data_IF_330884938027
#
_entry.id   IF_330884938027
#
_cell.length_a   1.000
_cell.length_b   1.000
_cell.length_c   1.000
_cell.angle_alpha   90.00
_cell.angle_beta   90.00
_cell.angle_gamma   90.00
#
_symmetry.space_group_name_H-M   'P 1'
#
loop_
_entity.id
_entity.type
_entity.pdbx_description
1 polymer ?
#
# COMPACT_ATOMS: atom_id res chain seq x y z
N UNK A 1 34.86 47.22 16.83
CA UNK A 1 34.96 46.94 18.61
C UNK A 1 34.00 46.23 18.87
N UNK A 2 33.63 45.22 19.72
CA UNK A 2 33.23 44.09 20.22
C UNK A 2 31.86 44.19 20.73
N UNK A 3 31.64 42.75 20.46
CA UNK A 3 31.58 41.92 21.20
C UNK A 3 31.06 40.12 20.48
N UNK A 4 31.57 38.99 20.46
CA UNK A 4 31.08 37.91 19.82
C UNK A 4 30.99 37.54 21.56
N UNK A 5 29.20 37.08 21.78
CA UNK A 5 28.86 36.08 23.33
C UNK A 5 28.58 34.63 22.72
N UNK A 6 29.08 33.48 22.52
CA UNK A 6 29.04 32.29 22.47
C UNK A 6 28.33 32.01 23.59
N UNK A 7 27.11 31.06 24.00
CA UNK A 7 26.47 30.36 24.41
C UNK A 7 26.60 29.06 24.55
N UNK A 8 26.96 28.21 25.17
CA UNK A 8 27.25 26.70 24.63
C UNK A 8 26.64 26.08 25.91
N UNK A 9 25.52 25.64 25.66
CA UNK A 9 24.59 24.74 25.98
C UNK A 9 25.07 23.32 26.21
N UNK A 10 25.55 22.91 27.20
CA UNK A 10 25.89 21.34 27.59
C UNK A 10 24.96 20.87 28.06
N UNK A 11 24.63 19.84 27.44
CA UNK A 11 23.77 18.08 28.00
C UNK A 11 24.42 17.65 28.68
N UNK A 12 24.23 17.58 30.21
CA UNK A 12 24.33 16.36 30.34
C UNK A 12 23.77 14.90 30.12
N UNK A 13 24.59 14.19 30.04
CA UNK A 13 24.21 13.17 29.77
C UNK A 13 23.95 11.88 30.89
N UNK A 14 22.71 11.86 31.59
CA UNK A 14 22.53 10.62 33.07
C UNK A 14 22.53 9.32 32.26
N UNK A 15 23.76 8.74 32.31
CA UNK A 15 23.94 7.32 32.37
C UNK A 15 23.15 6.71 33.75
N UNK A 16 22.22 5.69 33.46
CA UNK A 16 21.55 4.80 34.81
C UNK A 16 21.81 3.57 34.29
N UNK A 17 22.98 3.16 35.57
CA UNK A 17 23.49 1.81 35.36
C UNK A 17 22.37 1.06 36.17
N UNK A 18 21.80 0.46 36.00
CA UNK A 18 20.77 -0.54 36.38
C UNK A 18 21.89 -1.72 37.26
N UNK A 19 22.15 -2.05 38.10
CA UNK A 19 22.78 -3.09 38.88
C UNK A 19 22.56 -4.40 39.46
N UNK A 20 22.64 -5.12 38.98
CA UNK A 20 21.74 -6.61 39.02
C UNK A 20 21.54 -6.93 40.67
N UNK A 21 20.26 -7.82 40.63
CA UNK A 21 20.59 -8.78 41.83
C UNK A 21 20.12 -10.33 41.53
N UNK A 22 21.50 -11.14 41.95
CA UNK A 22 21.65 -12.68 41.68
C UNK A 22 20.51 -13.47 42.06
N UNK A 23 20.68 -14.74 41.30
CA UNK A 23 19.90 -15.90 41.90
C UNK A 23 19.00 -16.48 42.83
N UNK A 24 17.63 -17.34 42.65
CA UNK A 24 17.35 -17.84 43.72
C UNK A 24 16.88 -19.40 43.10
N UNK A 25 17.86 -20.35 43.36
CA UNK A 25 17.44 -21.68 42.55
C UNK A 25 16.83 -22.63 43.18
N UNK A 26 15.52 -22.88 43.11
CA UNK A 26 14.67 -23.60 43.93
C UNK A 26 14.45 -25.20 43.43
N UNK A 27 15.13 -25.81 44.69
CA UNK A 27 15.18 -27.25 44.80
C UNK A 27 13.84 -27.58 44.71
N UNK A 28 13.48 -28.83 43.88
CA UNK A 28 12.53 -30.00 43.61
C UNK A 28 12.55 -30.55 45.66
N UNK A 29 11.53 -30.78 46.17
CA UNK A 29 11.15 -31.31 47.71
C UNK A 29 10.10 -32.32 47.15
N UNK A 30 10.55 -33.60 47.28
CA UNK A 30 9.51 -34.49 47.18
C UNK A 30 8.60 -34.31 48.14
N UNK A 31 7.34 -35.09 48.21
CA UNK A 31 6.21 -35.03 49.43
C UNK A 31 5.86 -36.50 48.98
N UNK A 32 6.09 -37.70 49.69
CA UNK A 32 5.23 -38.30 49.98
C UNK A 32 3.32 -38.60 50.44
N UNK A 33 2.85 -38.92 50.25
CA UNK A 33 1.25 -39.59 50.25
C UNK A 33 1.57 -39.67 52.30
N UNK A 34 0.14 -39.97 52.90
CA UNK A 34 -0.61 -41.04 53.16
C UNK A 34 -2.32 -41.29 52.39
N UNK A 35 -2.53 -42.04 52.44
CA UNK A 35 -3.74 -42.36 52.14
C UNK A 35 -4.73 -42.66 53.73
N UNK A 36 -6.06 -42.02 53.44
CA UNK A 36 -7.23 -42.16 54.38
C UNK A 36 -8.25 -42.88 53.61
N UNK A 37 -8.99 -44.28 53.96
CA UNK A 37 -9.72 -44.17 53.57
C UNK A 37 -10.76 -43.94 54.04
N UNK A 38 -12.15 -44.24 53.03
CA UNK A 38 -14.05 -44.49 53.14
C UNK A 38 -14.75 -43.47 53.52
N UNK A 39 -15.41 -43.05 53.37
CA UNK A 39 -17.15 -43.93 52.71
C UNK A 39 -18.09 -42.89 51.44
N UNK A 40 -18.26 -43.84 51.18
CA UNK A 40 -19.84 -43.64 50.26
C UNK A 40 -20.94 -42.27 50.19
N UNK A 41 -21.38 -41.29 49.30
CA UNK A 41 -21.85 -41.14 48.90
C UNK A 41 -22.27 -40.87 47.43
N UNK A 42 -23.58 -41.88 46.51
CA UNK A 42 -23.69 -41.54 45.10
C UNK A 42 -24.64 -40.50 44.71
N UNK A 43 -24.44 -39.41 43.87
CA UNK A 43 -24.92 -38.26 43.17
C UNK A 43 -25.01 -38.27 41.58
N UNK A 44 -26.05 -38.34 41.15
CA UNK A 44 -25.64 -38.74 39.39
C UNK A 44 -25.14 -37.84 38.84
N UNK A 45 -23.96 -38.25 37.82
CA UNK A 45 -23.14 -38.10 36.98
C UNK A 45 -24.07 -37.24 36.04
N UNK A 46 -23.77 -36.05 35.68
CA UNK A 46 -23.99 -35.18 34.63
C UNK A 46 -22.89 -35.06 33.74
N UNK A 47 -23.00 -35.76 32.45
CA UNK A 47 -22.26 -36.00 31.30
C UNK A 47 -21.88 -34.02 30.79
N UNK A 48 -20.71 -33.64 30.75
CA UNK A 48 -20.44 -32.64 30.11
C UNK A 48 -20.38 -32.46 29.10
N UNK A 49 -21.34 -32.15 28.17
CA UNK A 49 -21.80 -32.01 27.05
C UNK A 49 -20.18 -32.00 26.11
N UNK A 50 -20.23 -32.44 24.85
CA UNK A 50 -18.70 -31.89 24.28
C UNK A 50 -18.83 -31.12 24.06
N UNK A 51 -18.14 -30.14 23.95
CA UNK A 51 -17.73 -28.54 23.02
C UNK A 51 -17.22 -29.71 21.85
N UNK A 52 -18.28 -29.10 21.05
CA UNK A 52 -18.14 -29.54 19.41
C UNK A 52 -16.89 -28.04 18.91
N UNK A 53 -16.21 -28.65 18.94
CA UNK A 53 -14.73 -27.76 18.07
C UNK A 53 -15.15 -27.03 17.39
N UNK A 54 -14.97 -25.94 16.87
CA UNK A 54 -15.71 -25.34 15.59
C UNK A 54 -14.88 -25.58 14.48
N UNK A 55 -15.58 -26.22 13.50
CA UNK A 55 -14.15 -26.28 11.93
C UNK A 55 -12.80 -25.76 11.88
N UNK A 56 -11.81 -26.54 11.84
CA UNK A 56 -10.66 -25.79 11.69
C UNK A 56 -11.17 -25.74 9.99
N UNK A 57 -10.78 -24.49 9.63
CA UNK A 57 -10.86 -24.03 8.04
C UNK A 57 -9.50 -24.58 7.63
N UNK A 58 -10.03 -26.20 7.13
CA UNK A 58 -8.57 -26.20 6.02
C UNK A 58 -7.82 -25.53 5.19
N UNK A 59 -6.40 -24.71 5.44
CA UNK A 59 -5.67 -23.97 4.80
C UNK A 59 -6.10 -24.52 3.12
N UNK A 60 -6.46 -24.09 2.12
CA UNK A 60 -6.52 -24.41 0.78
C UNK A 60 -5.68 -25.01 0.16
N UNK A 61 -6.08 -26.20 -0.25
CA UNK A 61 -4.61 -27.25 -0.66
C UNK A 61 -4.38 -26.28 -1.91
N UNK A 62 -2.84 -25.79 -2.29
CA UNK A 62 -2.21 -25.26 -3.38
C UNK A 62 -2.65 -26.46 -4.31
N UNK A 63 -3.49 -25.77 -5.12
CA UNK A 63 -3.83 -26.78 -6.53
C UNK A 63 -2.67 -26.56 -7.64
N UNK A 64 -2.02 -27.03 -7.97
CA UNK A 64 -1.18 -26.90 -9.29
C UNK A 64 -1.36 -25.41 -10.07
N UNK A 65 -0.97 -24.66 -9.95
CA UNK A 65 -1.04 -23.51 -11.04
C UNK A 65 -1.32 -22.17 -10.33
N UNK A 66 -2.14 -22.11 -8.66
CA UNK A 66 -2.27 -20.78 -7.84
C UNK A 66 -0.93 -20.32 -7.77
N UNK A 67 -1.44 -18.99 -8.05
CA UNK A 67 -0.41 -17.56 -7.67
C UNK A 67 -0.72 -16.80 -6.36
N UNK A 68 0.43 -16.24 -6.05
CA UNK A 68 -0.18 -15.04 -5.36
C UNK A 68 -0.57 -13.83 -5.99
N UNK A 69 -0.99 -13.13 -5.60
CA UNK A 69 -1.11 -11.51 -5.93
C UNK A 69 -0.61 -10.66 -4.86
N UNK A 70 0.41 -9.78 -5.70
CA UNK A 70 0.74 -8.58 -5.01
C UNK A 70 1.26 -7.34 -5.24
N UNK A 71 0.93 -6.22 -4.72
CA UNK A 71 1.17 -4.85 -5.03
C UNK A 71 2.36 -4.14 -3.97
N UNK A 72 2.84 -3.12 -4.40
CA UNK A 72 3.34 -2.60 -3.77
C UNK A 72 3.06 -0.99 -4.31
N UNK A 73 3.50 0.10 -2.98
CA UNK A 73 3.22 1.49 -3.55
C UNK A 73 4.35 2.43 -2.91
N UNK A 74 4.96 2.98 -3.50
CA UNK A 74 6.22 4.20 -3.04
C UNK A 74 6.01 5.45 -3.52
N UNK A 75 5.76 6.15 -2.04
CA UNK A 75 5.55 7.63 -2.74
C UNK A 75 6.64 8.22 -2.51
N UNK A 76 7.38 9.12 -2.98
CA UNK A 76 8.52 10.46 -3.09
C UNK A 76 7.56 11.68 -3.19
N UNK A 77 8.02 12.37 -1.78
CA UNK A 77 7.62 13.91 -1.74
C UNK A 77 8.82 14.92 -1.55
N UNK A 78 9.82 14.60 -1.69
CA UNK A 78 11.22 14.76 -1.53
C UNK A 78 11.42 16.03 -2.15
N UNK A 79 11.53 16.08 -3.55
CA UNK A 79 11.03 16.98 -5.02
C UNK A 79 10.23 18.50 -4.33
N UNK A 80 9.27 18.41 -3.33
CA UNK A 80 8.72 19.46 -2.94
C UNK A 80 9.30 20.59 -2.68
N UNK A 81 8.70 21.73 -3.06
CA UNK A 81 9.52 23.15 -2.90
C UNK A 81 8.57 24.27 -2.14
N UNK A 82 9.22 24.70 -1.07
CA UNK A 82 8.42 25.70 -0.36
C UNK A 82 8.25 27.34 -1.60
N UNK A 83 7.47 28.30 -1.71
CA UNK A 83 7.02 28.97 -2.48
C UNK A 83 7.60 30.34 -2.00
N UNK A 84 8.57 31.54 -2.92
CA UNK A 84 9.47 32.51 -2.54
C UNK A 84 8.52 33.68 -2.92
N UNK A 85 9.37 34.83 -2.85
CA UNK A 85 8.71 36.20 -3.49
C UNK A 85 9.16 35.96 -4.55
N UNK A 86 9.85 35.48 -5.35
CA UNK A 86 9.98 35.11 -7.38
C UNK A 86 9.28 34.00 -7.72
N UNK A 87 9.38 32.79 -6.96
CA UNK A 87 8.66 31.57 -6.81
C UNK A 87 7.53 30.78 -6.65
N UNK A 88 6.77 30.28 -7.42
CA UNK A 88 5.60 28.95 -6.60
C UNK A 88 6.19 28.33 -5.90
N UNK A 89 5.81 27.95 -4.54
CA UNK A 89 5.84 26.79 -3.96
C UNK A 89 5.82 25.39 -4.75
N UNK A 90 5.55 24.42 -4.67
CA UNK A 90 5.07 22.69 -5.06
C UNK A 90 5.34 21.88 -4.35
N UNK A 91 4.24 21.27 -4.22
CA UNK A 91 4.48 19.85 -3.76
C UNK A 91 3.93 18.55 -4.53
N UNK A 92 5.32 17.63 -5.22
CA UNK A 92 5.51 16.70 -5.87
C UNK A 92 5.03 15.89 -5.17
N UNK A 93 4.23 14.76 -6.15
CA UNK A 93 3.98 13.36 -5.70
C UNK A 93 4.79 12.56 -6.64
N UNK A 94 5.12 11.55 -6.32
CA UNK A 94 5.95 10.65 -7.46
C UNK A 94 5.93 9.40 -6.97
N UNK A 95 4.58 8.95 -7.18
CA UNK A 95 4.22 7.84 -6.85
C UNK A 95 4.41 6.47 -7.55
N UNK A 96 5.11 5.23 -7.28
CA UNK A 96 5.81 4.34 -8.14
C UNK A 96 4.39 3.36 -7.51
N UNK A 97 3.84 2.19 -8.32
CA UNK A 97 3.55 1.19 -8.17
C UNK A 97 4.15 0.29 -8.56
N UNK A 98 3.87 -1.36 -8.19
CA UNK A 98 4.43 -2.42 -8.83
C UNK A 98 3.07 -3.04 -8.77
N UNK A 99 2.97 -4.28 -9.39
CA UNK A 99 1.81 -5.59 -9.16
C UNK A 99 2.42 -6.81 -9.55
N UNK A 100 2.32 -7.40 -9.26
CA UNK A 100 2.34 -8.78 -9.70
C UNK A 100 1.93 -10.05 -9.50
N UNK A 101 2.00 -11.41 -10.26
CA UNK A 101 1.71 -12.23 -9.39
C UNK A 101 2.73 -13.40 -9.58
N UNK A 102 3.16 -14.24 -8.86
CA UNK A 102 3.91 -14.85 -8.50
C UNK A 102 3.36 -16.56 -7.84
N UNK A 103 4.70 -17.29 -8.58
CA UNK A 103 4.33 -18.80 -7.83
C UNK A 103 5.12 -19.09 -6.39
N UNK A 104 4.89 -19.83 -6.18
CA UNK A 104 5.06 -20.76 -4.47
C UNK A 104 6.84 -20.50 -4.53
N UNK A 105 7.56 -20.60 -5.82
CA UNK A 105 9.22 -20.28 -5.50
C UNK A 105 9.69 -18.79 -5.49
N UNK A 106 8.48 -17.86 -5.74
CA UNK A 106 8.92 -16.60 -6.33
C UNK A 106 9.06 -16.16 -7.62
N UNK A 107 8.84 -17.27 -8.57
CA UNK A 107 8.89 -16.83 -9.91
C UNK A 107 8.01 -15.63 -10.14
N UNK A 108 8.26 -14.99 -10.70
CA UNK A 108 7.16 -13.93 -11.08
C UNK A 108 6.42 -14.29 -12.45
N UNK A 109 5.69 -14.37 -12.59
CA UNK A 109 4.26 -15.30 -13.91
C UNK A 109 3.69 -13.98 -14.39
N UNK A 110 3.49 -12.73 -14.21
CA UNK A 110 2.88 -11.09 -14.22
C UNK A 110 3.41 -10.11 -13.51
N UNK A 111 4.05 -9.03 -14.00
CA UNK A 111 4.14 -7.61 -13.82
C UNK A 111 3.67 -6.73 -14.38
N UNK A 112 3.20 -5.74 -13.69
CA UNK A 112 2.68 -4.31 -14.06
C UNK A 112 3.23 -3.28 -13.16
N UNK A 113 3.69 -2.26 -13.98
CA UNK A 113 4.36 -1.21 -13.42
C UNK A 113 3.69 0.20 -13.60
N UNK A 114 3.31 0.94 -12.74
CA UNK A 114 2.72 2.38 -13.49
C UNK A 114 3.21 3.53 -12.17
N UNK A 115 2.95 5.05 -12.38
CA UNK A 115 3.63 5.55 -11.52
C UNK A 115 2.09 6.69 -11.58
N UNK A 116 2.32 7.56 -10.60
CA UNK A 116 0.98 8.63 -10.64
C UNK A 116 1.76 9.92 -10.22
N UNK A 117 1.93 11.09 -11.52
CA UNK A 117 2.86 11.92 -11.08
C UNK A 117 1.76 13.08 -10.77
N UNK A 118 1.71 13.75 -9.55
CA UNK A 118 0.66 14.71 -9.51
C UNK A 118 1.81 16.15 -8.98
N UNK A 119 1.06 16.97 -8.73
CA UNK A 119 1.65 18.65 -8.48
C UNK A 119 0.87 19.38 -7.92
N UNK A 120 0.80 19.82 -6.59
CA UNK A 120 -0.12 21.39 -6.36
C UNK A 120 0.54 22.29 -6.23
N UNK A 121 0.61 23.49 -7.06
CA UNK A 121 1.17 24.48 -6.63
C UNK A 121 0.60 25.80 -5.84
N UNK A 122 1.58 26.09 -5.11
CA UNK A 122 0.88 27.56 -3.99
C UNK A 122 1.30 29.06 -4.24
N UNK A 123 0.81 29.92 -3.87
CA UNK A 123 1.88 31.07 -3.89
C UNK A 123 2.64 31.39 -2.58
N UNK A 124 3.41 32.59 -2.58
CA UNK A 124 4.01 33.05 -1.07
C UNK A 124 3.25 33.69 -0.25
N UNK A 125 1.69 33.11 -0.01
CA UNK A 125 0.49 33.91 0.46
C UNK A 125 -0.08 32.01 1.10
N UNK A 126 0.50 31.38 0.22
CA UNK A 126 -0.01 29.84 0.50
C UNK A 126 -1.61 29.49 -0.25
N UNK A 127 -1.43 30.19 -0.85
CA UNK A 127 -2.76 30.14 -1.90
C UNK A 127 -2.71 29.33 -3.30
N UNK A 128 -3.69 27.88 -3.12
CA UNK A 128 -3.25 26.97 -3.66
C UNK A 128 -3.69 27.94 -5.26
N UNK A 129 -2.54 27.23 -6.63
CA UNK A 129 -3.10 28.13 -7.91
C UNK A 129 -3.05 26.73 -8.58
N UNK A 130 -3.17 25.46 -8.40
CA UNK A 130 -2.97 24.71 -9.29
C UNK A 130 -5.29 24.60 -9.82
N UNK A 131 -5.35 23.78 -10.41
CA UNK A 131 -6.84 23.51 -10.66
C UNK A 131 -6.73 21.91 -10.31
N UNK A 132 -6.89 22.26 -8.52
CA UNK A 132 -7.29 20.61 -7.73
C UNK A 132 -8.28 20.00 -8.25
N UNK A 133 -9.46 20.23 -9.51
CA UNK A 133 -10.73 19.63 -9.64
C UNK A 133 -10.18 18.69 -11.12
N UNK A 134 -8.95 19.25 -11.69
CA UNK A 134 -7.95 18.34 -12.54
C UNK A 134 -8.05 16.91 -12.66
N UNK A 135 -8.39 16.20 -14.05
CA UNK A 135 -7.92 14.29 -13.27
C UNK A 135 -6.16 14.52 -12.89
N UNK A 136 -5.79 13.13 -12.91
CA UNK A 136 -4.81 13.13 -12.49
C UNK A 136 -4.21 11.71 -12.81
N UNK A 137 -4.11 11.70 -14.14
CA UNK A 137 -3.66 10.60 -14.58
C UNK A 137 -2.23 9.81 -14.74
N UNK A 138 -2.24 8.69 -14.84
CA UNK A 138 -1.19 7.82 -14.32
C UNK A 138 -0.32 8.07 -15.39
N UNK A 139 0.96 7.78 -15.59
CA UNK A 139 2.42 7.24 -16.89
C UNK A 139 1.62 7.27 -18.04
N UNK A 140 0.90 5.58 -17.89
CA UNK A 140 0.73 4.66 -18.72
C UNK A 140 -0.53 5.08 -18.67
N UNK A 141 -1.92 5.79 -18.41
CA UNK A 141 -2.77 6.61 -19.02
C UNK A 141 -2.33 7.56 -19.94
N UNK A 142 -1.25 8.53 -19.86
CA UNK A 142 -1.08 9.15 -20.08
C UNK A 142 -0.14 9.00 -21.25
N UNK A 143 0.38 7.91 -21.78
CA UNK A 143 1.50 7.24 -22.73
C UNK A 143 1.73 8.35 -23.44
N UNK A 144 1.50 8.42 -24.96
CA UNK A 144 1.96 9.55 -25.90
C UNK A 144 1.95 11.30 -24.82
N UNK A 145 1.01 11.62 -24.39
CA UNK A 145 1.12 12.47 -24.07
C UNK A 145 1.88 12.86 -22.78
N UNK A 146 2.81 11.58 -21.99
CA UNK A 146 3.18 11.86 -20.96
C UNK A 146 4.17 12.90 -21.30
N UNK A 147 5.37 12.16 -23.51
CA UNK A 147 6.13 13.62 -24.04
C UNK A 147 7.62 13.37 -23.43
N UNK A 148 7.74 12.24 -23.48
CA UNK A 148 9.10 11.77 -23.42
C UNK A 148 9.95 11.61 -24.67
N UNK A 149 9.63 11.31 -25.40
CA UNK A 149 10.27 11.24 -27.37
C UNK A 149 9.96 12.50 -27.53
N UNK A 150 8.90 12.84 -27.66
CA UNK A 150 8.44 14.69 -28.34
C UNK A 150 9.47 15.83 -27.63
N UNK A 151 9.79 15.80 -26.44
CA UNK A 151 10.52 16.57 -25.62
C UNK A 151 11.53 16.32 -24.84
N UNK A 152 11.44 15.12 -24.38
CA UNK A 152 13.52 14.60 -24.27
C UNK A 152 14.06 14.18 -25.06
N UNK A 153 13.33 13.87 -26.58
CA UNK A 153 14.20 12.71 -27.06
C UNK A 153 14.55 11.65 -26.75
N UNK A 154 13.88 10.80 -25.62
CA UNK A 154 14.29 9.80 -25.42
C UNK A 154 13.49 8.28 -26.40
N UNK A 155 14.18 7.54 -26.16
CA UNK A 155 14.12 6.25 -27.19
C UNK A 155 12.71 5.67 -27.69
N UNK A 156 12.05 5.45 -26.30
CA UNK A 156 10.19 5.46 -26.27
C UNK A 156 9.55 6.03 -24.81
N UNK A 157 8.27 6.31 -24.99
CA UNK A 157 7.69 6.88 -23.54
C UNK A 157 8.06 6.19 -22.45
N UNK A 158 7.75 6.55 -21.55
CA UNK A 158 7.97 6.01 -20.56
C UNK A 158 6.81 4.42 -20.16
N UNK A 159 5.81 4.58 -20.42
CA UNK A 159 4.97 3.54 -20.59
C UNK A 159 5.14 2.22 -21.43
N UNK A 160 5.78 2.56 -22.50
CA UNK A 160 6.86 1.44 -23.38
C UNK A 160 8.39 0.80 -22.65
N UNK A 161 8.70 1.78 -21.85
CA UNK A 161 10.01 1.60 -21.40
C UNK A 161 9.70 0.89 -20.08
N UNK A 162 8.57 0.68 -19.12
CA UNK A 162 8.14 0.13 -18.03
C UNK A 162 8.04 -1.18 -18.23
N UNK A 163 7.32 -1.07 -19.41
CA UNK A 163 6.47 -2.19 -19.94
C UNK A 163 7.83 -3.38 -20.43
N UNK A 164 8.59 -2.96 -21.27
CA UNK A 164 10.21 -3.76 -21.03
C UNK A 164 10.99 -4.46 -20.09
N UNK A 165 10.81 -3.43 -18.98
CA UNK A 165 11.25 -3.75 -17.75
C UNK A 165 10.12 -4.93 -16.74
N UNK A 166 8.86 -4.57 -16.95
CA UNK A 166 7.97 -5.82 -16.44
C UNK A 166 8.18 -7.10 -17.49
N UNK A 167 8.27 -7.16 -18.77
CA UNK A 167 8.02 -8.29 -19.21
C UNK A 167 9.97 -8.57 -18.94
N UNK A 168 10.59 -8.24 -19.08
CA UNK A 168 11.64 -8.56 -18.75
C UNK A 168 11.63 -9.64 -17.07
N UNK A 169 11.15 -9.13 -16.09
CA UNK A 169 10.91 -9.37 -14.82
C UNK A 169 9.97 -10.79 -14.76
N UNK A 170 9.16 -11.30 -15.93
CA UNK A 170 8.69 -12.58 -16.06
C UNK A 170 9.65 -13.56 -16.33
N UNK A 171 8.86 -14.31 -15.74
CA UNK A 171 10.02 -15.57 -15.30
C UNK A 171 11.35 -15.57 -14.25
N UNK A 172 11.33 -14.38 -13.88
CA UNK A 172 12.53 -14.66 -12.87
C UNK A 172 11.82 -14.82 -11.80
N UNK A 173 12.71 -14.86 -10.48
CA UNK A 173 12.76 -14.41 -8.77
C UNK A 173 13.10 -12.63 -9.39
N UNK A 174 13.29 -12.46 -7.84
CA UNK A 174 13.44 -10.83 -7.18
C UNK A 174 15.37 -10.96 -7.31
N UNK A 175 15.65 -12.25 -6.82
CA UNK A 175 17.02 -11.86 -6.78
C UNK A 175 18.02 -12.18 -8.29
N UNK A 176 17.28 -12.95 -8.94
CA UNK A 176 17.97 -13.03 -10.97
C UNK A 176 17.66 -12.16 -11.14
N UNK A 177 16.79 -11.07 -10.45
CA UNK A 177 16.76 -9.41 -11.70
C UNK A 177 17.33 -8.56 -10.83
N UNK A 178 17.52 -8.92 -9.91
CA UNK A 178 19.13 -7.90 -9.29
C UNK A 178 20.31 -7.99 -9.70
N UNK A 179 20.52 -9.63 -9.95
CA UNK A 179 21.66 -9.97 -10.39
C UNK A 179 21.68 -10.06 -12.04
N UNK A 180 20.86 -9.69 -12.75
CA UNK A 180 20.75 -10.29 -14.36
C UNK A 180 21.63 -8.79 -15.34
N UNK A 181 20.06 -8.25 -16.30
CA UNK A 181 20.88 -7.57 -16.80
C UNK A 181 20.73 -5.52 -16.35
N UNK A 182 20.10 -5.71 -15.28
CA UNK A 182 20.12 -4.11 -14.32
C UNK A 182 21.85 -3.97 -13.39
N UNK A 183 22.01 -3.04 -13.58
CA UNK A 183 23.16 -2.19 -12.96
C UNK A 183 22.58 -1.80 -11.88
N UNK A 184 22.22 -2.74 -10.16
CA UNK A 184 21.78 -2.02 -9.26
C UNK A 184 22.66 -0.82 -8.68
N UNK A 185 23.72 -0.57 -9.43
CA UNK A 185 24.68 0.61 -8.75
C UNK A 185 24.25 2.25 -9.13
N UNK A 186 24.39 1.80 -10.85
CA UNK A 186 23.87 2.95 -11.83
C UNK A 186 22.30 2.94 -11.76
N UNK A 187 21.79 2.16 -12.33
CA UNK A 187 20.31 2.11 -11.61
C UNK A 187 19.97 1.74 -13.43
N UNK A 188 21.42 1.67 -14.32
CA UNK A 188 20.60 1.24 -15.83
C UNK A 188 20.84 -0.19 -16.16
N UNK A 189 19.48 -0.29 -17.43
CA UNK A 189 20.14 -1.52 -18.22
C UNK A 189 21.62 -1.72 -18.05
N UNK A 190 22.46 -2.94 -18.67
CA UNK A 190 23.89 -3.50 -18.33
C UNK A 190 23.74 -2.95 -19.91
N UNK A 191 24.73 -2.26 -20.21
CA UNK A 191 25.40 -2.02 -21.30
C UNK A 191 25.32 -3.48 -22.81
N UNK A 192 24.72 -3.09 -23.89
CA UNK A 192 24.66 -4.54 -24.75
C UNK A 192 23.39 -5.36 -24.69
N UNK A 193 22.83 -5.62 -23.27
CA UNK A 193 21.66 -6.24 -22.82
C UNK A 193 20.35 -5.92 -23.78
N UNK A 194 19.60 -6.88 -24.14
CA UNK A 194 18.42 -6.09 -24.49
C UNK A 194 17.44 -5.60 -23.96
N UNK A 195 17.46 -5.53 -22.74
CA UNK A 195 16.26 -4.50 -22.10
C UNK A 195 17.39 -3.03 -22.16
N UNK A 196 18.94 -2.87 -22.46
CA UNK A 196 19.28 -1.29 -22.78
C UNK A 196 18.83 -1.05 -24.02
N UNK A 197 18.42 -1.89 -24.73
CA UNK A 197 17.77 -0.98 -26.29
C UNK A 197 16.05 -0.57 -25.98
N UNK A 198 15.59 -1.16 -24.97
CA UNK A 198 13.92 -0.95 -24.69
C UNK A 198 13.96 0.21 -23.89
N UNK A 199 14.77 0.18 -22.64
CA UNK A 199 14.36 1.10 -21.51
C UNK A 199 15.67 1.45 -21.24
N UNK A 200 15.95 2.98 -21.15
CA UNK A 200 17.12 4.05 -20.65
C UNK A 200 16.69 4.64 -19.49
N UNK A 201 15.64 4.86 -18.90
CA UNK A 201 15.05 5.26 -17.65
C UNK A 201 15.89 4.92 -16.54
N UNK A 202 16.07 5.16 -15.20
CA UNK A 202 16.28 4.89 -14.12
C UNK A 202 15.85 3.28 -13.59
N UNK A 203 16.30 2.29 -13.36
CA UNK A 203 15.20 0.45 -13.31
C UNK A 203 15.63 0.55 -12.08
N UNK A 204 16.42 0.77 -11.27
CA UNK A 204 17.05 0.23 -9.69
C UNK A 204 15.34 -0.21 -9.01
N UNK A 205 14.89 1.45 -9.54
CA UNK A 205 13.13 1.78 -8.21
C UNK A 205 12.55 0.90 -9.00
N UNK A 206 12.22 0.47 -9.87
CA UNK A 206 10.89 -0.49 -10.62
C UNK A 206 11.42 -2.11 -9.85
N UNK A 207 12.78 -2.16 -9.77
CA UNK A 207 13.30 -3.76 -8.94
C UNK A 207 12.74 -3.75 -7.68
N UNK A 208 12.87 -2.89 -7.10
CA UNK A 208 12.40 -2.94 -5.36
C UNK A 208 11.52 -2.47 -5.27
N UNK A 209 10.28 -1.97 -6.47
CA UNK A 209 9.10 -1.74 -6.05
C UNK A 209 7.85 -3.17 -6.31
N UNK A 210 9.43 -3.92 -7.42
CA UNK A 210 8.76 -5.53 -8.14
C UNK A 210 9.21 -6.30 -6.50
N UNK A 211 10.25 -5.95 -5.53
CA UNK A 211 10.64 -6.80 -5.21
C UNK A 211 9.95 -6.77 -3.88
N UNK A 212 9.43 -5.36 -3.27
CA UNK A 212 8.46 -5.01 -1.89
C UNK A 212 6.62 -5.58 -2.79
N UNK A 213 6.55 -5.27 -3.93
CA UNK A 213 5.34 -6.61 -4.47
C UNK A 213 5.15 -7.96 -4.34
N UNK A 214 6.24 -8.20 -5.06
CA UNK A 214 6.46 -9.54 -4.35
C UNK A 214 6.88 -10.30 -2.99
N UNK A 215 7.16 -9.38 -1.91
CA UNK A 215 7.68 -9.74 -0.25
C UNK A 215 5.82 -9.50 0.18
N UNK A 216 5.15 -8.74 -0.60
CA UNK A 216 3.45 -8.04 -0.08
C UNK A 216 2.29 -9.47 -0.38
N UNK A 217 3.10 -10.21 -1.62
CA UNK A 217 2.08 -11.26 -2.32
C UNK A 217 1.30 -11.95 -1.52
N UNK A 218 0.15 -12.67 -1.70
CA UNK A 218 -0.81 -13.24 -1.02
C UNK A 218 -1.82 -14.02 -1.63
N UNK A 219 -2.04 -15.57 -1.33
CA UNK A 219 -2.88 -16.16 -1.89
C UNK A 219 -4.26 -15.57 -1.89
N UNK A 220 -4.72 -15.07 -3.02
CA UNK A 220 -6.03 -14.34 -2.83
C UNK A 220 -6.75 -14.69 -4.35
N UNK A 221 -6.68 -16.18 -5.11
CA UNK A 221 -7.36 -16.61 -6.31
C UNK A 221 -6.97 -17.00 -7.06
N UNK A 222 -6.20 -15.76 -7.44
CA UNK A 222 -4.99 -16.06 -9.08
C UNK A 222 -4.69 -17.14 -9.02
N UNK A 223 -5.04 -17.69 -10.68
CA UNK A 223 -4.34 -19.00 -10.99
C UNK A 223 -3.58 -18.42 -12.85
N UNK A 224 -2.28 -19.29 -12.85
CA UNK A 224 -1.77 -19.42 -14.07
C UNK A 224 -2.75 -19.30 -14.89
N UNK A 225 -2.35 -18.28 -16.18
CA UNK A 225 -3.10 -17.78 -17.19
C UNK A 225 -4.42 -16.94 -16.55
N UNK A 226 -4.54 -16.35 -15.91
CA UNK A 226 -5.35 -15.43 -15.28
C UNK A 226 -4.54 -14.16 -15.95
N UNK A 227 -5.65 -12.87 -16.66
CA UNK A 227 -4.84 -11.32 -16.93
C UNK A 227 -4.77 -10.85 -15.29
N UNK A 228 -3.08 -10.03 -15.19
CA UNK A 228 -3.25 -9.07 -14.23
C UNK A 228 -3.36 -7.67 -15.00
N UNK A 229 -4.00 -7.06 -13.74
CA UNK A 229 -4.95 -5.73 -14.04
C UNK A 229 -4.43 -4.67 -12.77
N UNK A 230 -3.57 -3.65 -13.05
CA UNK A 230 -3.60 -2.75 -12.03
C UNK A 230 -4.28 -1.72 -12.17
N UNK A 231 -5.32 -1.12 -11.64
CA UNK A 231 -5.83 0.48 -11.49
C UNK A 231 -5.70 1.32 -10.72
N UNK A 232 -6.16 2.56 -11.04
CA UNK A 232 -5.88 3.33 -10.18
C UNK A 232 -7.01 4.69 -10.09
N UNK A 233 -7.57 4.73 -9.58
CA UNK A 233 -8.21 6.42 -8.84
C UNK A 233 -7.67 7.28 -8.45
N UNK A 234 -7.45 8.24 -9.21
CA UNK A 234 -6.51 9.92 -8.37
C UNK A 234 -7.11 11.08 -8.21
N UNK A 235 -6.67 11.80 -7.24
CA UNK A 235 -6.60 13.19 -7.62
C UNK A 235 -6.27 14.16 -5.97
N UNK A 236 -6.69 15.24 -6.81
CA UNK A 236 -5.89 16.42 -5.64
C UNK A 236 -6.78 17.51 -5.05
N UNK A 237 -8.39 16.87 -5.13
CA UNK A 237 -9.30 17.66 -4.78
C UNK A 237 -9.72 17.77 -3.22
N UNK A 238 -9.11 17.43 -2.01
CA UNK A 238 -9.17 17.26 -1.04
C UNK A 238 -7.63 18.50 -0.54
N UNK A 239 -6.98 19.04 -1.44
CA UNK A 239 -6.47 20.38 -1.52
C UNK A 239 -7.03 21.60 -0.80
N UNK A 240 -5.94 22.43 0.30
CA UNK A 240 -6.67 23.52 0.39
C UNK A 240 -5.58 24.26 1.17
N UNK A 241 -6.12 25.60 0.23
CA UNK A 241 -5.08 27.27 0.63
C UNK A 241 -5.04 26.94 2.16
N UNK A 242 -3.81 27.76 2.73
CA UNK A 242 -3.41 27.77 3.93
C UNK A 242 -4.35 29.34 4.19
N UNK A 243 -4.84 29.34 5.36
CA UNK A 243 -5.66 30.91 5.94
C UNK A 243 -4.98 31.28 7.13
N UNK A 244 -5.55 32.36 7.86
CA UNK A 244 -4.92 32.84 9.39
C UNK A 244 -4.57 31.71 10.52
N UNK A 245 -5.76 31.09 10.46
CA UNK A 245 -6.69 29.88 11.02
C UNK A 245 -6.16 28.41 11.46
N UNK A 246 -5.32 28.17 9.84
CA UNK A 246 -5.44 26.84 9.37
C UNK A 246 -4.10 26.56 8.37
N UNK A 247 -3.51 25.65 8.67
CA UNK A 247 -2.44 25.64 7.36
C UNK A 247 -2.77 25.28 6.28
N UNK A 248 -2.20 25.44 5.29
CA UNK A 248 -2.61 24.94 3.76
C UNK A 248 -2.45 23.58 3.53
N UNK A 249 -3.10 22.66 3.17
CA UNK A 249 -2.78 21.27 2.60
C UNK A 249 -3.00 20.56 1.49
N UNK A 250 -1.92 20.42 0.69
CA UNK A 250 -1.71 19.34 -0.39
C UNK A 250 -2.04 17.94 -0.54
N UNK A 251 -2.88 17.48 -1.29
CA UNK A 251 -3.36 16.06 -0.42
C UNK A 251 -3.38 15.24 -1.68
N UNK A 252 -2.59 13.67 -2.11
CA UNK A 252 -3.46 13.01 -3.00
C UNK A 252 -3.67 12.13 -2.56
N UNK A 253 -4.98 11.71 -3.08
CA UNK A 253 -5.88 10.74 -2.49
C UNK A 253 -5.90 10.00 -4.04
N UNK A 254 -5.20 8.60 -4.01
CA UNK A 254 -5.27 7.40 -4.69
C UNK A 254 -5.44 6.07 -4.11
N UNK A 255 -7.23 5.63 -5.33
CA UNK A 255 -7.24 4.38 -4.93
C UNK A 255 -6.90 3.16 -5.68
N UNK A 256 -6.63 2.32 -5.10
CA UNK A 256 -5.76 1.56 -6.21
C UNK A 256 -6.19 -0.19 -6.29
N UNK A 257 -6.29 -0.92 -6.85
CA UNK A 257 -6.41 -2.03 -7.00
C UNK A 257 -5.85 -3.00 -7.82
N UNK A 258 -5.28 -3.89 -7.72
CA UNK A 258 -4.56 -4.95 -8.18
C UNK A 258 -5.56 -6.12 -8.02
N UNK A 259 -6.22 -6.48 -9.51
CA UNK A 259 -6.68 -7.86 -9.68
C UNK A 259 -6.16 -8.66 -10.52
N UNK A 260 -6.65 -10.32 -10.66
CA UNK A 260 -6.78 -10.87 -11.62
C UNK A 260 -7.86 -11.23 -12.27
N UNK A 261 -7.98 -11.39 -13.51
CA UNK A 261 -8.87 -11.74 -14.27
C UNK A 261 -9.14 -12.83 -15.40
N UNK A 262 -10.19 -13.52 -15.16
CA UNK A 262 -10.36 -14.54 -16.55
C UNK A 262 -11.76 -15.19 -17.04
N UNK A 263 -12.01 -14.22 -18.25
CA UNK A 263 -13.16 -14.56 -19.43
C UNK A 263 -14.27 -13.64 -18.44
N UNK A 264 -14.00 -12.56 -18.19
CA UNK A 264 -14.50 -11.57 -17.44
C UNK A 264 -15.40 -11.83 -16.31
N UNK A 265 -14.41 -12.29 -15.06
CA UNK A 265 -14.47 -12.92 -14.24
C UNK A 265 -13.67 -12.18 -13.32
N UNK A 266 -13.56 -11.77 -11.94
CA UNK A 266 -12.57 -11.49 -10.80
C UNK A 266 -11.56 -12.82 -10.22
N UNK A 267 -10.77 -13.28 -10.71
CA UNK A 267 -10.40 -14.27 -9.69
C UNK A 267 -9.63 -14.00 -8.63
N UNK A 268 -8.70 -13.18 -8.41
CA UNK A 268 -8.10 -12.43 -7.24
C UNK A 268 -8.37 -10.66 -7.37
N UNK A 269 -8.28 -10.43 -5.62
CA UNK A 269 -8.57 -8.62 -5.57
C UNK A 269 -7.78 -8.47 -4.41
N UNK A 270 -7.12 -7.34 -4.67
CA UNK A 270 -6.10 -6.71 -3.72
C UNK A 270 -6.27 -5.15 -3.61
N UNK A 271 -6.95 -4.08 -2.47
CA UNK A 271 -7.01 -3.26 -2.68
C UNK A 271 -6.24 -2.23 -1.84
N UNK A 272 -6.24 -1.23 -1.97
CA UNK A 272 -5.30 -0.26 -1.06
C UNK A 272 -5.37 1.21 -1.77
N UNK A 273 -5.34 1.95 -0.72
CA UNK A 273 -5.85 3.25 -0.67
C UNK A 273 -4.09 4.36 -0.12
N UNK A 274 -4.11 5.38 -0.68
CA UNK A 274 -2.75 6.13 -0.20
C UNK A 274 -3.52 7.62 0.01
N UNK A 275 -3.26 7.99 0.91
CA UNK A 275 -3.75 9.70 1.33
C UNK A 275 -2.57 10.49 1.63
N UNK A 276 -1.79 10.86 1.01
CA UNK A 276 -0.27 11.58 0.69
C UNK A 276 -0.50 13.37 1.33
N UNK A 277 -0.32 13.40 2.46
CA UNK A 277 -0.38 14.80 3.09
C UNK A 277 1.04 15.79 3.42
N UNK A 278 0.83 17.10 2.63
CA UNK A 278 1.92 17.94 2.69
C UNK A 278 1.21 19.32 2.95
N UNK A 279 1.48 19.90 4.31
CA UNK A 279 1.11 21.03 4.61
C UNK A 279 2.26 22.04 5.13
N UNK A 280 1.74 23.52 4.31
CA UNK A 280 2.47 24.45 3.66
C UNK A 280 1.88 25.37 5.12
N UNK A 281 2.53 26.83 5.43
CA UNK A 281 1.77 27.72 6.23
C UNK A 281 1.16 28.97 4.92
N UNK A 282 1.12 30.04 5.48
CA UNK A 282 0.40 31.24 5.03
C UNK A 282 1.44 32.12 4.02
N UNK A 283 2.61 32.04 4.14
CA UNK A 283 4.14 32.21 3.61
C UNK A 283 4.28 31.11 3.07
N UNK A 284 3.02 30.26 2.25
CA UNK A 284 3.97 29.37 1.40
C UNK A 284 4.86 28.18 1.59
N UNK A 285 5.44 28.03 3.23
CA UNK A 285 6.50 27.55 3.41
C UNK A 285 6.00 26.08 3.33
N UNK A 286 6.34 25.09 3.48
CA UNK A 286 6.32 23.53 3.24
C UNK A 286 6.94 23.04 4.86
N UNK A 287 5.98 22.68 5.94
CA UNK A 287 6.06 22.07 7.10
C UNK A 287 6.06 20.88 7.49
N UNK A 288 5.99 19.86 6.15
CA UNK A 288 5.83 18.83 6.85
C UNK A 288 7.25 18.43 6.38
N UNK A 289 7.86 17.48 7.11
CA UNK A 289 9.12 16.40 7.14
C UNK A 289 8.73 15.65 5.60
N UNK A 290 9.70 16.14 4.81
CA UNK A 290 9.45 15.95 3.49
C UNK A 290 10.34 14.38 3.05
N UNK A 291 11.77 14.31 3.99
CA UNK A 291 12.35 12.60 4.43
C UNK A 291 11.16 11.60 5.03
N UNK A 292 9.92 11.77 6.02
CA UNK A 292 9.30 10.99 6.29
C UNK A 292 8.65 10.10 5.03
N UNK A 293 8.58 8.72 5.36
CA UNK A 293 7.88 7.97 4.71
C UNK A 293 6.40 8.45 4.75
N UNK A 294 5.94 8.11 3.70
CA UNK A 294 4.25 8.21 3.42
C UNK A 294 4.31 6.94 3.13
N UNK A 295 3.23 6.77 3.96
CA UNK A 295 2.58 5.15 4.04
C UNK A 295 1.42 4.96 3.87
N UNK A 296 0.77 4.06 2.95
CA UNK A 296 -0.79 3.58 2.56
C UNK A 296 -1.61 3.21 3.89
N UNK A 297 -3.23 2.54 3.54
CA UNK A 297 -3.74 2.48 4.50
C UNK A 297 -3.71 1.38 4.94
N UNK A 298 -3.21 0.02 4.24
CA UNK A 298 -2.72 -0.75 4.62
C UNK A 298 -1.77 -1.15 5.24
N UNK A 299 -0.57 -0.47 5.02
CA UNK A 299 0.80 -0.31 5.83
C UNK A 299 0.59 0.71 6.83
N UNK A 300 -0.74 1.53 6.87
CA UNK A 300 -0.84 1.84 8.38
C UNK A 300 -1.92 0.92 9.14
N UNK A 301 -2.33 0.13 8.73
CA UNK A 301 -3.39 -1.22 9.36
C UNK A 301 -3.92 -0.30 10.70
N UNK A 302 -3.44 -1.04 12.17
CA UNK A 302 -4.33 0.00 13.28
C UNK A 302 -4.41 1.19 13.66
N UNK A 303 -2.56 1.55 12.63
CA UNK A 303 -2.48 3.31 13.14
C UNK A 303 -2.73 3.97 12.23
N UNK A 304 -4.03 3.49 11.36
CA UNK A 304 -4.76 4.40 10.71
C UNK A 304 -6.15 4.66 11.78
N UNK A 305 -6.28 3.74 12.59
CA UNK A 305 -7.29 3.87 13.65
C UNK A 305 -8.90 4.48 13.44
N UNK A 306 -9.31 3.40 12.42
CA UNK A 306 -10.82 3.65 12.32
C UNK A 306 -11.47 2.55 13.53
N UNK A 307 -11.01 1.63 13.95
CA UNK A 307 -11.83 1.51 15.16
C UNK A 307 -10.88 2.40 16.59
N UNK A 308 -10.14 2.46 16.56
CA UNK A 308 -9.58 3.51 17.96
C UNK A 308 -10.36 4.71 17.98
N UNK A 309 -10.35 5.45 17.18
CA UNK A 309 -10.87 6.58 16.77
C UNK A 309 -12.11 6.79 16.52
N UNK A 310 -12.40 6.01 15.91
CA UNK A 310 -13.99 6.08 14.80
C UNK A 310 -14.69 5.18 15.33
N UNK A 311 -14.45 4.20 16.26
CA UNK A 311 -15.35 3.20 16.52
C UNK A 311 -15.77 2.43 15.64
N UNK A 312 -15.54 1.99 14.82
CA UNK A 312 -15.49 1.15 13.16
C UNK A 312 -15.66 -0.30 13.48
N UNK A 313 -16.09 -0.98 13.17
CA UNK A 313 -16.36 -2.51 13.22
C UNK A 313 -14.92 -3.02 13.24
N UNK A 314 -13.99 -2.61 11.71
CA UNK A 314 -12.44 -3.09 11.64
C UNK A 314 -11.79 -1.68 11.38
N UNK A 315 -10.61 -2.49 10.87
CA UNK A 315 -9.23 -1.36 10.69
C UNK A 315 -9.96 -1.32 9.19
N UNK A 316 -9.81 -0.21 8.14
CA UNK A 316 -10.14 -0.04 7.13
C UNK A 316 -9.48 -0.94 5.72
N UNK A 317 -8.06 -1.17 6.25
CA UNK A 317 -7.43 -2.43 5.54
C UNK A 317 -8.02 -3.52 5.31
N UNK A 318 -9.18 -4.17 6.88
CA UNK A 318 -9.56 -5.51 6.95
C UNK A 318 -10.76 -5.44 6.34
N UNK A 319 -11.44 -4.14 6.17
CA UNK A 319 -12.62 -3.94 5.11
C UNK A 319 -12.71 -4.27 3.64
N UNK A 320 -11.43 -3.20 3.43
CA UNK A 320 -10.96 -3.17 1.64
C UNK A 320 -10.71 -5.01 1.46
N UNK A 321 -10.17 -5.16 2.45
CA UNK A 321 -9.90 -6.82 2.26
C UNK A 321 -10.76 -7.70 2.14
N UNK A 322 -11.87 -7.23 2.78
CA UNK A 322 -13.43 -8.05 2.89
C UNK A 322 -14.07 -7.76 1.58
N UNK A 323 -14.42 -6.39 1.52
CA UNK A 323 -14.69 -6.09 0.11
C UNK A 323 -14.42 -6.90 -1.04
N UNK A 324 -12.82 -6.85 -1.66
CA UNK A 324 -11.91 -7.33 -2.41
C UNK A 324 -12.27 -9.35 -2.66
N UNK A 325 -12.13 -9.79 -1.28
CA UNK A 325 -12.91 -11.61 -0.90
C UNK A 325 -14.48 -11.45 -2.16
N UNK A 326 -15.12 -10.24 -1.21
CA UNK A 326 -16.67 -10.51 -1.71
C UNK A 326 -16.86 -10.12 -3.36
N UNK A 327 -15.65 -9.53 -4.17
CA UNK A 327 -15.85 -9.60 -4.95
C UNK A 327 -15.04 -10.43 -6.49
N UNK A 328 -14.55 -11.55 -5.44
CA UNK A 328 -14.04 -12.65 -6.15
C UNK A 328 -14.76 -13.49 -6.30
N UNK A 329 -14.73 -14.37 -7.89
CA UNK A 329 -16.31 -14.53 -8.62
C UNK A 329 -16.54 -13.82 -9.16
N UNK A 330 -17.05 -12.65 -9.35
CA UNK A 330 -18.24 -11.97 -10.15
C UNK A 330 -17.34 -10.87 -10.92
N UNK A 331 -18.11 -10.86 -11.63
CA UNK A 331 -18.23 -9.81 -13.11
C UNK A 331 -18.12 -8.25 -12.46
N UNK A 332 -17.47 -7.59 -13.72
CA UNK A 332 -17.68 -5.92 -13.43
C UNK A 332 -19.65 -5.47 -13.01
N UNK A 333 -20.04 -5.98 -14.17
CA UNK A 333 -21.41 -6.01 -13.82
C UNK A 333 -22.23 -6.26 -12.41
N UNK A 334 -22.24 -7.12 -11.94
CA UNK A 334 -22.13 -7.59 -10.46
C UNK A 334 -22.01 -7.19 -8.75
N UNK A 335 -20.37 -6.37 -9.49
CA UNK A 335 -19.64 -5.43 -8.58
C UNK A 335 -20.30 -4.00 -9.07
N UNK A 336 -20.85 -4.06 -9.78
CA UNK A 336 -21.52 -2.36 -10.42
C UNK A 336 -22.87 -2.25 -9.86
N UNK A 337 -23.67 -3.96 -9.33
CA UNK A 337 -25.23 -4.14 -9.23
C UNK A 337 -25.01 -4.19 -7.49
N UNK A 338 -23.64 -4.10 -6.82
CA UNK A 338 -23.78 -4.40 -5.29
C UNK A 338 -24.82 -3.23 -5.13
N UNK A 339 -25.77 -3.27 -4.03
CA UNK A 339 -26.66 -2.09 -3.57
C UNK A 339 -26.03 -1.23 -2.32
N UNK A 340 -26.19 -0.07 -2.38
CA UNK A 340 -25.22 0.75 -1.66
C UNK A 340 -26.58 1.86 -0.87
N UNK A 341 -26.32 2.45 -0.43
CA UNK A 341 -26.69 3.39 0.46
C UNK A 341 -26.49 5.01 0.14
N UNK A 342 -26.92 5.83 0.62
CA UNK A 342 -26.99 7.18 -0.06
C UNK A 342 -25.35 8.10 0.36
N UNK A 343 -24.79 7.44 1.21
CA UNK A 343 -23.48 7.43 1.55
C UNK A 343 -22.54 7.01 0.74
N UNK A 344 -23.13 5.39 0.30
CA UNK A 344 -22.73 4.79 -0.74
C UNK A 344 -21.68 3.56 -0.08
N UNK A 345 -21.98 3.69 1.34
CA UNK A 345 -22.10 2.09 2.15
C UNK A 345 -22.54 1.17 1.62
N UNK A 346 -22.38 -0.12 1.88
CA UNK A 346 -23.39 -1.33 1.47
C UNK A 346 -24.81 -1.04 2.10
N UNK A 347 -25.68 -1.56 1.60
CA UNK A 347 -27.16 -1.50 2.07
C UNK A 347 -27.18 -2.33 3.13
N UNK A 348 -28.15 -1.47 4.03
CA UNK A 348 -28.40 -2.64 5.53
C UNK A 348 -28.87 -3.56 4.95
N UNK A 349 -28.32 -4.60 6.00
CA UNK A 349 -29.03 -6.12 5.60
C UNK A 349 -28.19 -6.66 5.04
N UNK A 350 -27.52 -6.38 4.14
CA UNK A 350 -26.43 -7.36 2.65
C UNK A 350 -25.32 -8.00 3.87
N UNK A 351 -25.37 -9.40 3.26
CA UNK A 351 -23.94 -9.75 3.85
C UNK A 351 -23.10 -9.30 4.17
N UNK A 352 -22.56 -7.82 2.91
CA UNK A 352 -21.21 -7.48 2.44
C UNK A 352 -21.37 -6.29 4.13
N UNK A 353 -23.01 -5.99 4.30
CA UNK A 353 -22.92 -4.77 5.27
C UNK A 353 -22.01 -5.38 6.58
N UNK A 354 -22.38 -6.55 6.90
CA UNK A 354 -21.79 -7.77 8.25
C UNK A 354 -20.35 -7.09 8.55
N UNK A 355 -19.35 -6.80 7.24
CA UNK A 355 -18.18 -6.78 7.52
C UNK A 355 -17.37 -6.03 6.99
N UNK A 356 -18.04 -4.78 6.38
CA UNK A 356 -17.90 -3.53 5.55
C UNK A 356 -19.04 -2.34 5.60
N UNK A 357 -18.35 -0.99 6.31
CA UNK A 357 -19.28 -0.21 6.75
C UNK A 357 -18.90 1.27 6.47
N UNK A 358 -17.70 1.01 5.41
CA UNK A 358 -16.77 2.11 5.01
C UNK A 358 -17.67 2.29 3.47
N UNK A 359 -17.46 3.40 2.67
CA UNK A 359 -17.95 4.17 1.43
C UNK A 359 -17.20 2.51 0.58
N UNK A 360 -18.12 2.54 -0.47
CA UNK A 360 -17.39 1.32 -1.31
C UNK A 360 -17.87 1.94 -3.07
N UNK A 361 -18.71 3.29 -2.52
CA UNK A 361 -19.10 3.49 -4.83
C UNK A 361 -17.36 4.09 -5.11
N UNK A 362 -16.44 4.04 -4.63
CA UNK A 362 -15.09 5.06 -5.04
C UNK A 362 -14.46 3.08 -5.70
N UNK A 363 -14.42 2.34 -4.43
CA UNK A 363 -14.21 1.05 -4.98
C UNK A 363 -14.83 0.56 -6.42
N UNK A 364 -16.31 0.54 -6.34
CA UNK A 364 -17.53 -0.31 -7.31
C UNK A 364 -16.69 0.78 -8.48
N UNK A 365 -16.55 1.86 -8.59
CA UNK A 365 -15.82 3.11 -9.81
C UNK A 365 -14.42 2.31 -10.37
N UNK A 366 -13.57 2.13 -9.18
CA UNK A 366 -12.13 2.05 -9.20
C UNK A 366 -12.07 0.41 -10.25
N UNK A 367 -12.78 -0.67 -9.50
CA UNK A 367 -13.16 -2.05 -10.19
C UNK A 367 -13.53 -1.71 -11.92
N UNK A 368 -14.76 -1.12 -12.13
CA UNK A 368 -15.85 -1.08 -13.40
C UNK A 368 -14.20 -0.37 -14.03
N UNK A 369 -13.36 0.19 -14.10
CA UNK A 369 -11.99 0.76 -14.68
C UNK A 369 -11.18 -0.61 -15.02
N UNK A 370 -11.32 -1.00 -13.90
CA UNK A 370 -10.07 -2.42 -13.67
C UNK A 370 -10.82 -3.45 -14.86
N UNK A 371 -11.71 -3.55 -15.43
CA UNK A 371 -12.62 -4.84 -15.57
C UNK A 371 -12.80 -3.82 -17.53
N UNK A 372 -12.47 -2.90 -17.52
CA UNK A 372 -12.62 -2.61 -18.95
C UNK A 372 -11.42 -3.06 -19.38
#
# INVERSE_FOLDING_TARGET
MKKTIALILTIAMAVATLTGCAGTTVVIGECTCPCVTEDSAVAPETTPAATEAAPEVAAPETASGALKTGLAVSTNISKSVSATAEAAGAVEYDVTLAAVTVDDNGVIQSCVIDSIPATVNFDNKGVITSDITAAVDTKNEKGEAYGMVAWGGAIAEWDAQVAAVADYAVGKTVEELKNGDIDMTTGKAKDGSDLSSSATIYLAGYVYAIEAAVNNAQHLGAQSGDELVLATMNGVKSSASATAEAAGLAQLDADIAVLTRKDGVITSCYIDSLQAKVNFDVTGTITTDLAAPVQTKNELGEAYGMVAWGGAIAEWDEQAASFARYITGKTAADVAGIAITETTKPADGSDLASSVTISIGGFQALIAKAMQ
#
